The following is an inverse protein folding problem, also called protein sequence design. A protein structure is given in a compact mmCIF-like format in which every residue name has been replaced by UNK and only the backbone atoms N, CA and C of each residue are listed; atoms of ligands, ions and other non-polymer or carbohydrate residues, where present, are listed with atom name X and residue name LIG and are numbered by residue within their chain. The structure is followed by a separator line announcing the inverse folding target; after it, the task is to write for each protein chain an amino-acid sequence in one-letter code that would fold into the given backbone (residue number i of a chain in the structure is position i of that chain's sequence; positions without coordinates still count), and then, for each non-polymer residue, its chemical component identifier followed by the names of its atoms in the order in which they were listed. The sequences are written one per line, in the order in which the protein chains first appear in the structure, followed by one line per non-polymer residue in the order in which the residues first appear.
data_IF_198535425045
#
_entry.id   IF_198535425045
#
_cell.length_a   1.000
_cell.length_b   1.000
_cell.length_c   1.000
_cell.angle_alpha   90.00
_cell.angle_beta   90.00
_cell.angle_gamma   90.00
#
_symmetry.space_group_name_H-M   'P 1'
#
loop_
_entity.id
_entity.type
_entity.pdbx_description
1 polymer ?
#
# COMPACT_ATOMS: atom_id res chain seq x y z
N UNK A 1 18.77 -10.06 13.97
CA UNK A 1 17.30 -9.87 13.62
C UNK A 1 16.85 -11.18 14.28
N UNK A 2 16.02 -10.28 15.51
CA UNK A 2 15.19 -11.71 16.32
C UNK A 2 14.51 -13.03 14.98
N UNK A 3 14.57 -13.89 15.42
CA UNK A 3 13.47 -15.64 14.64
C UNK A 3 12.39 -14.96 14.50
N UNK A 4 11.49 -14.88 14.14
CA UNK A 4 9.73 -14.38 14.10
C UNK A 4 9.26 -16.01 14.22
N UNK A 5 8.48 -15.69 15.27
CA UNK A 5 7.56 -16.87 15.72
C UNK A 5 6.80 -17.76 14.65
N UNK A 6 6.66 -18.78 14.58
CA UNK A 6 5.97 -19.78 13.84
C UNK A 6 4.63 -19.27 13.01
N UNK A 7 3.70 -18.89 14.10
CA UNK A 7 2.84 -17.67 13.68
C UNK A 7 2.64 -17.07 12.68
N UNK A 8 4.07 -16.11 12.81
CA UNK A 8 4.28 -14.76 11.93
C UNK A 8 4.93 -15.55 10.77
N UNK A 9 5.62 -16.37 10.56
CA UNK A 9 6.19 -17.03 9.46
C UNK A 9 5.22 -17.27 8.88
N UNK A 10 4.15 -18.21 9.22
CA UNK A 10 2.63 -18.52 8.34
C UNK A 10 2.19 -17.70 7.85
N UNK A 11 1.58 -16.42 8.43
CA UNK A 11 1.45 -15.08 8.06
C UNK A 11 1.89 -14.81 6.32
N UNK A 12 3.29 -14.34 7.19
CA UNK A 12 4.44 -14.10 6.09
C UNK A 12 4.36 -14.81 4.43
N UNK A 13 4.01 -16.25 4.51
CA UNK A 13 3.88 -16.97 3.56
C UNK A 13 2.47 -16.82 2.92
N UNK A 14 1.41 -16.51 3.26
CA UNK A 14 0.20 -16.06 2.97
C UNK A 14 0.39 -14.53 2.64
N UNK A 15 0.97 -13.54 3.10
CA UNK A 15 1.16 -12.41 2.42
C UNK A 15 2.12 -12.30 1.36
N UNK A 16 3.06 -13.10 1.04
CA UNK A 16 3.85 -13.38 -0.03
C UNK A 16 2.89 -13.90 -1.23
N UNK A 17 2.04 -14.77 -1.21
CA UNK A 17 1.22 -15.06 -2.11
C UNK A 17 0.13 -14.19 -2.48
N UNK A 18 -0.42 -13.26 -1.39
CA UNK A 18 -1.37 -12.13 -2.21
C UNK A 18 -0.47 -11.08 -2.72
N UNK A 19 0.77 -10.77 -1.98
CA UNK A 19 1.67 -9.63 -2.99
C UNK A 19 1.46 -10.05 -4.34
N UNK A 20 2.17 -11.28 -4.72
CA UNK A 20 2.39 -11.67 -5.97
C UNK A 20 1.48 -11.85 -6.69
N UNK A 21 0.01 -12.34 -6.53
CA UNK A 21 -0.97 -11.89 -6.78
C UNK A 21 -1.43 -11.16 -7.13
N UNK A 22 -1.45 -9.75 -6.25
CA UNK A 22 -2.04 -8.11 -6.79
C UNK A 22 -1.10 -7.24 -7.15
N UNK A 23 0.42 -8.02 -7.40
CA UNK A 23 1.17 -7.49 -8.69
C UNK A 23 0.60 -8.13 -10.19
N UNK A 24 0.10 -9.24 -9.82
CA UNK A 24 0.09 -9.51 -11.53
C UNK A 24 -1.24 -9.03 -11.80
N UNK A 25 -2.32 -9.07 -10.86
CA UNK A 25 -3.92 -8.70 -11.26
C UNK A 25 -4.09 -6.94 -11.23
N UNK A 26 -3.04 -6.51 -10.77
CA UNK A 26 -2.95 -4.92 -10.58
C UNK A 26 -1.49 -4.36 -11.35
N UNK A 27 -1.42 -4.56 -12.70
CA UNK A 27 -0.14 -3.98 -12.83
C UNK A 27 0.28 -2.22 -12.68
N UNK A 28 -0.70 -1.91 -12.67
CA UNK A 28 -0.10 0.07 -12.54
C UNK A 28 -0.65 -0.04 -11.04
N UNK A 29 0.05 1.08 -10.94
CA UNK A 29 0.10 2.13 -9.46
C UNK A 29 -1.53 3.17 -9.43
N UNK A 30 -1.58 2.62 -8.16
CA UNK A 30 -3.15 2.90 -8.07
C UNK A 30 -3.27 4.32 -7.06
N UNK A 31 -2.08 4.74 -6.84
CA UNK A 31 -2.14 5.76 -6.29
C UNK A 31 -1.42 7.14 -7.37
N UNK A 32 -0.68 6.42 -8.34
CA UNK A 32 -0.76 7.78 -9.90
C UNK A 32 -1.55 8.83 -9.91
N UNK A 33 -2.79 8.05 -10.47
CA UNK A 33 -4.30 9.23 -10.77
C UNK A 33 -4.66 9.96 -9.51
N UNK A 34 -4.67 9.36 -8.58
CA UNK A 34 -4.92 10.27 -6.73
C UNK A 34 -3.83 11.41 -6.75
N UNK A 35 -2.61 11.19 -7.17
CA UNK A 35 -2.04 12.45 -7.03
C UNK A 35 -1.46 12.72 -7.73
N UNK A 36 -2.04 12.62 -9.35
CA UNK A 36 -2.18 13.89 -10.20
C UNK A 36 -3.33 14.37 -9.75
N UNK A 37 -4.19 14.15 -9.84
CA UNK A 37 -5.76 14.92 -9.44
C UNK A 37 -5.50 15.81 -8.26
N UNK A 38 -4.67 15.31 -7.27
CA UNK A 38 -4.29 16.62 -6.54
C UNK A 38 -3.55 17.25 -6.51
N UNK A 39 -2.40 17.20 -7.33
CA UNK A 39 -1.56 18.22 -8.00
C UNK A 39 -1.87 18.90 -9.25
N UNK A 40 -3.22 18.44 -9.32
CA UNK A 40 -3.76 19.40 -10.71
C UNK A 40 -3.31 19.28 -11.88
N UNK A 41 -2.46 18.30 -12.66
CA UNK A 41 -2.02 17.70 -13.33
C UNK A 41 -2.84 17.39 -14.78
N UNK A 42 -2.70 18.37 -15.98
CA UNK A 42 -3.39 17.61 -16.78
C UNK A 42 -3.60 16.42 -17.59
N UNK A 43 -1.76 15.68 -17.69
CA UNK A 43 -2.09 14.36 -17.53
C UNK A 43 -1.19 14.01 -16.92
N UNK A 44 -0.73 12.50 -16.46
CA UNK A 44 0.46 11.85 -16.02
C UNK A 44 0.60 10.83 -16.55
N UNK A 45 2.26 10.19 -16.29
CA UNK A 45 1.99 8.93 -16.53
C UNK A 45 1.82 7.91 -15.02
N UNK A 46 1.14 7.38 -15.48
CA UNK A 46 0.79 5.82 -15.26
C UNK A 46 2.01 4.90 -14.67
N UNK A 47 2.83 4.61 -13.59
CA UNK A 47 4.00 3.62 -13.66
C UNK A 47 3.21 2.52 -13.32
N UNK A 48 4.23 1.57 -13.53
CA UNK A 48 3.99 -0.38 -13.02
C UNK A 48 4.05 0.09 -11.42
N UNK A 49 3.12 -0.78 -10.97
CA UNK A 49 3.14 -1.28 -9.33
C UNK A 49 4.77 -2.00 -9.31
N UNK A 50 5.25 -1.73 -8.25
CA UNK A 50 6.28 -2.96 -7.42
C UNK A 50 5.78 -3.27 -6.12
N UNK A 51 5.31 -2.49 -5.04
CA UNK A 51 4.90 -2.33 -3.96
C UNK A 51 3.11 -2.65 -3.77
N UNK A 52 3.32 -3.54 -2.70
CA UNK A 52 1.88 -3.35 -1.74
C UNK A 52 2.11 -2.55 -0.76
N UNK A 53 1.26 -1.51 -0.98
CA UNK A 53 1.16 -0.80 0.43
C UNK A 53 0.13 -1.33 1.30
N UNK A 54 0.34 -0.63 2.40
CA UNK A 54 -0.76 -1.27 3.52
C UNK A 54 -1.55 -0.02 4.23
N UNK A 55 -3.05 0.11 3.30
CA UNK A 55 -3.55 1.29 4.30
C UNK A 55 -3.22 1.77 5.52
N UNK A 56 -4.05 0.64 6.63
CA UNK A 56 -4.06 0.68 7.66
C UNK A 56 -2.40 0.07 8.09
N UNK A 57 -1.18 0.63 8.92
CA UNK A 57 -0.29 0.36 9.28
C UNK A 57 -0.38 -1.03 10.61
N UNK A 58 0.65 -1.59 10.46
CA UNK A 58 0.53 -2.95 10.83
C UNK A 58 0.42 -2.80 12.67
N UNK A 59 1.14 -1.66 12.85
CA UNK A 59 1.64 -1.13 14.19
C UNK A 59 -0.23 -0.55 15.01
N UNK A 60 -0.75 -0.50 13.67
CA UNK A 60 -1.93 0.18 14.12
C UNK A 60 -3.44 -1.20 14.19
N UNK A 61 -3.18 -2.04 14.01
CA UNK A 61 -4.18 -2.90 13.99
C UNK A 61 -4.07 -3.84 12.22
N UNK A 62 -3.84 -3.00 11.31
CA UNK A 62 -3.76 -3.19 10.09
C UNK A 62 -3.40 -4.49 9.78
N UNK A 63 -3.94 -5.82 8.74
CA UNK A 63 -3.80 -6.88 8.26
C UNK A 63 -2.98 -6.90 6.78
N UNK A 64 -1.77 -7.96 7.27
CA UNK A 64 -1.11 -7.55 6.38
C UNK A 64 -1.83 -8.91 4.84
N UNK A 65 -2.59 -9.82 5.62
CA UNK A 65 -3.31 -10.59 4.35
C UNK A 65 -4.62 -10.15 4.22
N UNK A 66 -5.11 -8.71 4.57
CA UNK A 66 -6.30 -8.80 4.01
C UNK A 66 -5.93 -7.52 2.85
N UNK A 67 -6.47 -8.35 1.58
CA UNK A 67 -6.56 -7.68 0.32
C UNK A 67 -7.56 -5.86 0.45
N UNK A 68 -8.49 -5.61 1.32
CA UNK A 68 -9.11 -4.65 0.99
C UNK A 68 -8.12 -3.32 2.09
N UNK A 69 -6.87 -4.42 2.45
CA UNK A 69 -5.76 -3.34 3.26
C UNK A 69 -4.68 -2.93 2.29
N UNK A 70 -4.73 -3.71 0.70
CA UNK A 70 -4.14 -3.64 0.24
C UNK A 70 -3.73 -2.57 -1.13
N UNK A 71 -2.97 -2.21 -1.54
CA UNK A 71 -3.24 -1.66 -2.30
C UNK A 71 -1.74 -1.13 -3.04
N UNK A 72 -1.79 -1.79 -4.70
CA UNK A 72 -0.38 -1.37 -5.45
C UNK A 72 -0.30 -0.36 -5.92
N UNK A 73 1.12 -0.01 -5.43
CA UNK A 73 1.75 1.29 -5.99
C UNK A 73 3.07 1.39 -6.77
N UNK A 74 3.56 2.31 -7.10
CA UNK A 74 5.32 2.58 -7.29
C UNK A 74 5.76 2.76 -6.76
N UNK A 75 7.25 2.96 -6.81
CA UNK A 75 7.90 2.96 -5.54
C UNK A 75 8.03 4.41 -5.44
N UNK A 76 7.66 5.71 -6.31
CA UNK A 76 7.68 6.95 -6.22
C UNK A 76 6.35 7.70 -5.28
N UNK A 77 5.57 6.87 -5.57
CA UNK A 77 4.12 6.89 -5.01
C UNK A 77 4.22 6.32 -3.39
N UNK A 78 5.06 5.12 -3.18
CA UNK A 78 4.80 4.37 -2.04
C UNK A 78 5.67 5.35 -1.25
N UNK A 79 7.10 5.93 -2.16
CA UNK A 79 7.83 7.53 -1.25
C UNK A 79 6.89 8.33 -0.16
N UNK A 80 6.47 8.77 -1.68
CA UNK A 80 5.31 9.97 -0.75
C UNK A 80 4.35 9.94 0.03
N UNK A 81 4.07 8.57 -0.20
CA UNK A 81 2.60 8.27 0.71
C UNK A 81 3.57 7.86 2.61
N UNK A 82 4.59 7.67 2.61
CA UNK A 82 5.52 7.72 3.40
C UNK A 82 6.11 8.93 4.31
N UNK A 83 6.26 9.72 3.13
CA UNK A 83 7.02 10.89 3.41
C UNK A 83 6.11 12.05 3.77
N UNK A 84 4.54 12.17 3.44
CA UNK A 84 3.55 13.11 3.91
C UNK A 84 2.39 12.36 4.58
N UNK A 85 2.73 11.98 5.67
CA UNK A 85 1.29 10.93 5.63
C UNK A 85 0.01 11.63 6.22
N UNK A 86 0.16 13.01 6.55
CA UNK A 86 -1.17 13.89 6.66
C UNK A 86 -1.74 14.07 5.31
N UNK A 87 -0.90 14.38 4.30
CA UNK A 87 -1.53 13.94 2.88
C UNK A 87 -2.44 13.13 2.85
N UNK A 88 -1.33 11.68 2.92
CA UNK A 88 -2.10 10.56 2.71
C UNK A 88 -3.41 10.30 3.16
N UNK A 89 -3.25 10.38 4.57
CA UNK A 89 -4.72 10.48 5.30
C UNK A 89 -5.73 11.21 4.34
N UNK A 90 -5.28 12.55 3.82
CA UNK A 90 -6.49 13.47 3.32
C UNK A 90 -7.14 12.44 1.93
N UNK A 91 -6.09 12.28 1.44
CA UNK A 91 -5.92 11.47 -0.26
C UNK A 91 -6.73 10.02 0.12
N UNK A 92 -6.86 9.59 1.40
CA UNK A 92 -7.58 7.97 1.68
C UNK A 92 -6.54 7.26 0.68
N UNK A 93 -4.85 7.58 0.81
CA UNK A 93 -4.03 6.12 0.70
C UNK A 93 -3.37 6.11 2.34
N UNK A 94 -4.13 6.22 2.82
CA UNK A 94 -3.57 5.84 4.63
C UNK A 94 -4.80 6.12 5.30
N UNK A 95 -4.98 5.10 6.15
CA UNK A 95 -6.39 4.74 7.26
C UNK A 95 -5.68 5.06 8.53
N UNK A 96 -5.63 6.23 9.00
CA UNK A 96 -5.92 6.40 10.86
C UNK A 96 -6.05 5.20 11.72
N UNK A 97 -5.25 5.19 12.93
CA UNK A 97 -5.57 3.76 13.69
C UNK A 97 -6.96 3.71 14.27
N UNK A 98 -8.00 4.65 14.21
CA UNK A 98 -9.00 4.87 14.85
C UNK A 98 -10.42 5.01 13.90
N UNK A 99 -10.06 4.71 12.43
CA UNK A 99 -11.04 3.96 11.65
C UNK A 99 -11.19 3.03 11.31
N UNK A 100 -12.64 2.43 11.01
CA UNK A 100 -13.09 1.21 10.92
C UNK A 100 -12.13 0.87 9.48
#
# INVERSE_FOLDING_TARGET
MRRRSKKKQREYVERRKLVRRLLEERPYCEACPIFAEHDGAGSYIRSGSVDIHELKRRSQGGSITDESNCMAVCRKCHQRIGDHPQLAFHLGLAKQGWMK
#
